data_IF_470519896103
#
_entry.id   IF_470519896103
#
_cell.length_a   1.000
_cell.length_b   1.000
_cell.length_c   1.000
_cell.angle_alpha   90.00
_cell.angle_beta   90.00
_cell.angle_gamma   90.00
#
_symmetry.space_group_name_H-M   'P 1'
#
loop_
_entity.id
_entity.type
_entity.pdbx_description
1 polymer ?
#
# COMPACT_ATOMS: atom_id res chain seq x y z
N UNK A 1 -12.55 25.56 41.15
CA UNK A 1 -11.64 24.53 40.01
C UNK A 1 -10.29 24.89 40.13
N UNK A 2 -9.69 23.55 41.14
CA UNK A 2 -8.44 23.26 41.44
C UNK A 2 -7.28 23.13 40.74
N UNK A 3 -6.27 23.71 40.49
CA UNK A 3 -5.16 24.21 39.86
C UNK A 3 -4.52 23.00 39.68
N UNK A 4 -4.46 22.13 40.64
CA UNK A 4 -3.85 21.02 40.63
C UNK A 4 -4.34 19.76 39.58
N UNK A 5 -6.09 19.79 39.60
CA UNK A 5 -6.52 18.93 38.46
C UNK A 5 -6.47 19.44 37.33
N UNK A 6 -6.19 20.83 36.96
CA UNK A 6 -5.94 21.10 35.49
C UNK A 6 -4.61 20.88 35.31
N UNK A 7 -3.29 20.93 35.47
CA UNK A 7 -1.93 20.87 35.86
C UNK A 7 -2.19 18.98 35.38
N UNK A 8 -2.94 18.21 36.47
CA UNK A 8 -2.30 16.59 35.71
C UNK A 8 -3.36 16.32 34.56
N UNK A 9 -4.38 17.12 34.76
CA UNK A 9 -5.20 16.94 33.21
C UNK A 9 -4.17 16.75 32.07
N UNK A 10 -3.96 18.21 32.31
CA UNK A 10 -2.68 18.88 31.08
C UNK A 10 -1.64 17.87 30.84
N UNK A 11 -1.11 16.82 31.71
CA UNK A 11 -0.14 16.47 31.69
C UNK A 11 -0.69 15.20 31.00
N UNK A 12 -1.08 14.55 31.52
CA UNK A 12 -2.15 13.78 30.59
C UNK A 12 -2.18 13.64 29.12
N UNK A 13 -2.59 14.67 28.71
CA UNK A 13 -2.60 14.97 27.47
C UNK A 13 -1.95 14.92 26.62
N UNK A 14 -0.97 15.77 26.59
CA UNK A 14 0.47 15.80 26.46
C UNK A 14 1.15 14.73 26.18
N UNK A 15 1.36 13.38 27.85
CA UNK A 15 1.92 12.41 27.47
C UNK A 15 1.26 11.47 26.58
N UNK A 16 0.13 11.42 26.07
CA UNK A 16 -0.66 10.48 25.12
C UNK A 16 -0.40 11.16 23.93
N UNK A 17 -0.12 12.40 23.56
CA UNK A 17 0.30 12.51 22.07
C UNK A 17 1.18 12.94 21.63
N UNK A 18 2.31 12.75 22.88
CA UNK A 18 3.41 12.44 22.36
C UNK A 18 4.18 10.77 21.70
N UNK A 19 2.94 10.22 21.99
CA UNK A 19 3.56 8.74 21.72
C UNK A 19 2.89 7.96 20.08
N UNK A 20 1.93 9.09 19.41
CA UNK A 20 2.08 9.08 18.04
C UNK A 20 3.43 9.40 17.16
N UNK A 21 3.84 8.76 17.23
CA UNK A 21 5.52 8.30 16.60
C UNK A 21 4.18 8.40 14.88
N UNK A 22 4.84 8.61 14.03
CA UNK A 22 4.67 8.68 13.01
C UNK A 22 5.10 7.11 12.43
N UNK A 23 4.34 6.23 12.93
CA UNK A 23 4.66 4.52 12.72
C UNK A 23 5.56 4.71 11.07
N UNK A 24 6.73 5.01 10.67
CA UNK A 24 7.46 4.91 9.28
C UNK A 24 7.88 3.57 9.40
N UNK A 25 6.91 2.14 9.85
CA UNK A 25 8.12 0.89 9.06
C UNK A 25 8.51 1.12 7.93
N UNK A 26 9.24 0.77 7.27
CA UNK A 26 9.96 0.93 6.00
C UNK A 26 9.10 0.12 5.49
N UNK A 27 8.12 0.02 4.17
CA UNK A 27 7.51 0.23 3.47
C UNK A 27 7.91 -1.43 2.87
N UNK A 28 9.24 -2.02 2.86
CA UNK A 28 9.39 -3.51 2.16
C UNK A 28 9.40 -3.36 1.03
N UNK A 29 9.89 -4.69 0.13
CA UNK A 29 9.37 -4.89 -0.96
C UNK A 29 8.28 -5.14 -1.50
N UNK A 30 7.83 -5.03 -2.35
CA UNK A 30 6.55 -5.08 -3.45
C UNK A 30 6.70 -5.40 -4.68
N UNK A 31 6.37 -6.17 -5.05
CA UNK A 31 6.19 -6.68 -5.93
C UNK A 31 4.93 -6.49 -6.96
N UNK A 32 4.94 -5.88 -7.92
CA UNK A 32 3.54 -5.02 -8.72
C UNK A 32 3.76 -5.74 -10.74
N UNK A 33 2.21 -6.35 -10.73
CA UNK A 33 2.48 -6.79 -12.19
C UNK A 33 2.22 -5.59 -13.01
N UNK A 34 2.86 -5.34 -13.95
CA UNK A 34 3.07 -4.58 -15.25
C UNK A 34 2.10 -5.21 -16.42
N UNK A 35 1.08 -4.86 -16.85
CA UNK A 35 0.28 -5.65 -17.67
C UNK A 35 0.73 -4.92 -18.80
N UNK A 36 0.66 -5.52 -20.21
CA UNK A 36 0.97 -5.68 -21.56
C UNK A 36 0.55 -4.61 -22.06
N UNK A 37 -0.52 -3.22 -21.70
CA UNK A 37 -1.06 -2.58 -22.31
C UNK A 37 -0.58 -0.88 -21.86
N UNK A 38 -1.13 0.02 -22.36
CA UNK A 38 0.02 1.40 -21.99
C UNK A 38 -0.65 1.73 -20.62
N UNK A 39 -2.16 1.63 -20.93
CA UNK A 39 -2.48 2.01 -19.27
C UNK A 39 -2.21 1.20 -18.17
N UNK A 40 -2.33 0.81 -18.37
CA UNK A 40 -1.84 -0.62 -16.88
C UNK A 40 -0.19 -0.10 -16.80
N UNK A 41 0.66 -0.63 -17.72
CA UNK A 41 2.09 -0.15 -17.99
C UNK A 41 2.29 1.61 -16.63
N UNK A 42 1.19 2.45 -17.06
CA UNK A 42 1.35 3.75 -17.00
C UNK A 42 1.16 4.00 -15.14
N UNK A 43 0.03 3.11 -14.99
CA UNK A 43 -0.54 3.36 -13.53
C UNK A 43 0.74 2.00 -12.84
N UNK A 44 1.14 0.97 -13.06
CA UNK A 44 2.42 0.48 -12.46
C UNK A 44 3.31 1.53 -12.14
N UNK A 45 3.85 2.14 -13.65
CA UNK A 45 5.16 3.10 -13.00
C UNK A 45 4.72 4.09 -12.41
N UNK A 46 3.61 4.54 -12.30
CA UNK A 46 3.33 6.07 -11.42
C UNK A 46 3.56 5.41 -10.28
N UNK A 47 2.74 4.17 -9.76
CA UNK A 47 2.67 3.40 -8.14
C UNK A 47 3.73 3.39 -7.41
N UNK A 48 5.08 2.82 -8.86
CA UNK A 48 6.13 2.46 -8.56
C UNK A 48 7.03 3.49 -7.82
N UNK A 49 6.97 4.83 -8.56
CA UNK A 49 7.55 6.74 -8.43
C UNK A 49 6.85 6.73 -6.77
N UNK A 50 5.57 6.57 -6.65
CA UNK A 50 4.66 7.06 -5.27
C UNK A 50 5.38 6.33 -4.50
N UNK A 51 5.40 4.72 -4.26
CA UNK A 51 5.73 3.76 -3.44
C UNK A 51 7.49 3.92 -3.36
N UNK A 52 8.63 4.53 -4.32
CA UNK A 52 9.73 4.59 -4.07
C UNK A 52 10.16 5.92 -3.37
N UNK A 53 9.48 6.83 -3.88
CA UNK A 53 10.10 8.17 -3.33
C UNK A 53 9.17 8.59 -2.10
N UNK A 54 7.93 8.31 -2.15
CA UNK A 54 7.30 8.81 -1.02
C UNK A 54 7.25 7.47 0.34
N UNK A 55 7.13 6.74 -0.05
CA UNK A 55 7.14 5.95 1.33
C UNK A 55 8.11 5.01 1.44
N UNK A 56 9.67 5.03 0.30
CA UNK A 56 10.64 4.23 0.80
C UNK A 56 10.41 3.14 0.29
N UNK A 57 9.62 2.16 -0.19
CA UNK A 57 9.46 0.62 -0.61
C UNK A 57 10.86 0.75 -1.37
N UNK A 58 11.15 -0.63 -1.85
CA UNK A 58 11.87 -1.45 -3.00
C UNK A 58 10.33 -2.15 -3.85
N UNK A 59 10.57 -1.65 -5.00
CA UNK A 59 9.13 -2.19 -5.87
C UNK A 59 9.98 -2.93 -7.15
N UNK A 60 9.60 -4.21 -7.23
CA UNK A 60 9.30 -4.79 -9.04
C UNK A 60 8.78 -4.76 -9.53
N UNK A 61 9.11 -4.52 -10.40
CA UNK A 61 7.64 -4.42 -11.89
C UNK A 61 7.87 -6.16 -12.33
N UNK A 62 6.73 -6.79 -12.21
CA UNK A 62 7.18 -8.04 -12.99
C UNK A 62 6.07 -7.90 -14.20
N UNK A 63 6.31 -8.71 -15.41
CA UNK A 63 5.25 -8.79 -16.45
C UNK A 63 4.05 -9.60 -15.81
N UNK A 64 3.02 -9.08 -16.44
CA UNK A 64 1.34 -9.29 -15.92
C UNK A 64 0.87 -10.08 -16.91
N UNK A 65 -0.43 -10.30 -17.02
CA UNK A 65 -1.44 -10.91 -17.72
C UNK A 65 -2.99 -10.75 -16.82
N UNK A 66 -3.77 -10.48 -17.68
CA UNK A 66 -5.12 -10.68 -16.71
C UNK A 66 -5.51 -12.08 -16.06
N UNK A 67 -5.60 -13.37 -16.64
CA UNK A 67 -6.01 -14.28 -16.25
C UNK A 67 -4.84 -14.87 -15.20
N UNK A 68 -3.57 -14.69 -15.86
CA UNK A 68 -2.38 -15.29 -15.05
C UNK A 68 -2.02 -14.57 -13.82
N UNK A 69 -2.08 -13.09 -13.93
CA UNK A 69 -1.78 -12.46 -12.90
C UNK A 69 -3.28 -12.66 -11.77
N UNK A 70 -4.11 -12.54 -12.10
CA UNK A 70 -5.02 -13.16 -11.10
C UNK A 70 -5.38 -14.73 -10.73
N UNK A 71 -5.28 -15.33 -11.67
CA UNK A 71 -5.33 -16.61 -10.67
C UNK A 71 -4.10 -16.89 -9.49
N UNK A 72 -2.75 -16.17 -9.85
CA UNK A 72 -1.51 -16.35 -9.00
C UNK A 72 -2.17 -15.44 -7.83
N UNK A 73 -2.68 -14.25 -8.31
CA UNK A 73 -3.15 -13.90 -6.26
C UNK A 73 -4.36 -14.23 -5.63
N UNK A 74 -4.93 -15.23 -6.66
CA UNK A 74 -5.95 -15.76 -5.66
C UNK A 74 -5.46 -17.03 -5.35
N UNK A 75 -4.80 -17.79 -5.87
CA UNK A 75 -4.02 -19.26 -5.40
C UNK A 75 -2.41 -19.04 -4.50
N UNK A 76 -1.48 -17.89 -4.67
CA UNK A 76 -0.60 -17.19 -3.84
C UNK A 76 -0.23 -16.22 -3.68
N UNK A 77 -1.53 -15.35 -3.71
CA UNK A 77 -1.37 -14.38 -3.09
C UNK A 77 -0.20 -13.14 -3.83
N UNK A 78 0.07 -13.77 -4.54
CA UNK A 78 1.15 -13.00 -5.57
C UNK A 78 0.82 -12.62 -6.62
N UNK A 79 0.99 -11.04 -7.34
CA UNK A 79 2.09 -10.45 -6.94
C UNK A 79 1.42 -9.33 -5.87
N UNK A 80 1.94 -8.80 -5.15
CA UNK A 80 1.34 -7.76 -3.76
C UNK A 80 0.19 -7.03 -4.79
N UNK A 81 0.05 -6.36 -5.66
CA UNK A 81 -0.85 -5.78 -6.79
C UNK A 81 -0.84 -5.92 -7.86
N UNK A 82 -2.34 -6.01 -8.45
CA UNK A 82 -2.06 -5.57 -9.61
C UNK A 82 -2.78 -4.09 -9.70
N UNK A 83 -2.13 -3.13 -10.20
CA UNK A 83 -2.58 -1.61 -10.36
C UNK A 83 -3.73 -1.43 -11.77
N UNK A 84 -4.19 -2.62 -12.62
CA UNK A 84 -5.30 -1.93 -13.78
C UNK A 84 -6.07 -3.79 -13.42
N UNK A 85 -7.19 -4.12 -12.69
CA UNK A 85 -8.02 -5.26 -13.00
C UNK A 85 -9.45 -4.85 -13.24
N UNK A 86 -9.80 -5.42 -14.52
CA UNK A 86 -10.98 -5.38 -14.97
C UNK A 86 -11.63 -5.96 -14.89
N UNK A 87 -12.67 -5.56 -13.88
CA UNK A 87 -13.52 -6.50 -13.45
C UNK A 87 -14.43 -7.71 -14.18
N UNK A 88 -15.09 -6.89 -15.55
CA UNK A 88 -15.32 -7.62 -16.91
C UNK A 88 -14.65 -8.82 -16.93
N UNK A 89 -13.45 -8.78 -16.70
CA UNK A 89 -12.79 -9.79 -17.70
C UNK A 89 -12.29 -10.90 -16.53
N UNK A 90 -12.89 -11.07 -15.34
CA UNK A 90 -12.45 -11.71 -13.97
C UNK A 90 -14.32 -12.13 -13.62
N UNK A 91 -15.40 -11.93 -14.20
CA UNK A 91 -16.35 -12.14 -13.82
C UNK A 91 -16.85 -13.08 -13.17
N UNK A 92 -16.14 -14.40 -13.90
CA UNK A 92 -16.67 -15.64 -13.32
C UNK A 92 -15.27 -16.07 -12.11
N UNK A 93 -16.00 -16.49 -10.98
CA UNK A 93 -14.87 -16.62 -10.46
C UNK A 93 -14.29 -18.07 -10.64
N UNK A 94 -13.16 -18.00 -9.73
CA UNK A 94 -11.47 -18.97 -10.17
C UNK A 94 -12.27 -20.18 -9.50
#
# INVERSE_FOLDING_TARGET
MNIKKILFSTLLVFGIGSFSGIANAACGKLVIAEQNWASAELMANVDKIILEKGYGCEVELIPGATMPTFTSMDEKGEPDMNPEQWANAVYTPL
#
